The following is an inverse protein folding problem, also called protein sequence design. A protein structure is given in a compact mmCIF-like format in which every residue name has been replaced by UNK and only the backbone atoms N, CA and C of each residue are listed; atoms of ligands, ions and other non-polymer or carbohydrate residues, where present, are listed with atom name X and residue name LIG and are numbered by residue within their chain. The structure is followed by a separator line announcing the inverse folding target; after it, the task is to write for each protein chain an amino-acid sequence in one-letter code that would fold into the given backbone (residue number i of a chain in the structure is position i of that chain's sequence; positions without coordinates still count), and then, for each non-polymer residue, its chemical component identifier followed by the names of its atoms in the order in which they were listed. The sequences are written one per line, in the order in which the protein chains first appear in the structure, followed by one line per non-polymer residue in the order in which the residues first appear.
data_IF_456383972633
#
_entry.id   IF_456383972633
#
_cell.length_a   1.000
_cell.length_b   1.000
_cell.length_c   1.000
_cell.angle_alpha   90.00
_cell.angle_beta   90.00
_cell.angle_gamma   90.00
#
_symmetry.space_group_name_H-M   'P 1'
#
loop_
_entity.id
_entity.type
_entity.pdbx_description
1 polymer ?
#
# COMPACT_ATOMS: atom_id res chain seq x y z
N UNK A 1 -19.95 0.31 -5.87
CA UNK A 1 -19.91 -0.34 -7.76
C UNK A 1 -19.36 -1.74 -8.14
N UNK A 2 -20.14 -2.29 -7.98
CA UNK A 2 -19.79 -3.40 -9.03
C UNK A 2 -19.01 -3.59 -10.20
N UNK A 3 -18.12 -3.75 -11.07
CA UNK A 3 -17.61 -4.08 -12.24
C UNK A 3 -19.06 -4.09 -13.42
N UNK A 4 -20.26 -4.20 -13.07
CA UNK A 4 -21.45 -4.69 -13.29
C UNK A 4 -22.75 -3.16 -13.50
N UNK A 5 -22.07 -2.15 -12.66
CA UNK A 5 -22.09 -1.00 -12.38
C UNK A 5 -23.72 -1.07 -11.22
N UNK A 6 -23.61 -2.70 -10.55
CA UNK A 6 -24.55 -2.32 -9.81
C UNK A 6 -24.01 -1.98 -8.00
N UNK A 7 -24.98 -1.19 -7.63
CA UNK A 7 -24.60 -0.43 -6.02
C UNK A 7 -24.44 -1.31 -4.70
N UNK A 8 -23.33 -1.43 -4.54
CA UNK A 8 -23.54 -1.96 -3.06
C UNK A 8 -23.28 -1.17 -2.12
N UNK A 9 -23.76 -1.84 -0.76
CA UNK A 9 -23.37 -1.27 0.42
C UNK A 9 -22.09 -1.33 0.67
N UNK A 10 -21.65 -0.57 1.07
CA UNK A 10 -20.47 -0.78 1.98
C UNK A 10 -20.42 -0.37 3.43
N UNK A 11 -19.76 -1.00 4.66
CA UNK A 11 -19.85 -1.80 5.66
C UNK A 11 -18.84 -1.15 6.23
N UNK A 12 -18.80 -0.49 7.19
CA UNK A 12 -17.52 -0.31 8.63
C UNK A 12 -16.58 -1.89 8.65
N UNK A 13 -15.61 -1.77 8.14
CA UNK A 13 -14.94 -2.39 8.37
C UNK A 13 -14.63 -3.02 9.90
N UNK A 14 -13.78 -4.15 10.23
CA UNK A 14 -12.95 -4.42 12.05
C UNK A 14 -11.81 -3.75 11.18
N UNK A 15 -11.39 -3.07 12.36
CA UNK A 15 -10.30 -2.42 12.70
C UNK A 15 -8.25 -2.97 13.02
N UNK A 16 -9.32 -4.16 13.23
CA UNK A 16 -7.70 -5.63 13.76
C UNK A 16 -6.47 -5.31 11.99
N UNK A 17 -6.78 -5.22 10.99
CA UNK A 17 -5.54 -5.07 9.71
C UNK A 17 -5.12 -3.65 10.47
N UNK A 18 -5.47 -2.71 10.46
CA UNK A 18 -4.68 -1.36 10.88
C UNK A 18 -2.99 -1.60 11.34
N UNK A 19 -3.32 -2.50 12.04
CA UNK A 19 -1.87 -2.82 12.94
C UNK A 19 -0.98 -3.48 12.37
N UNK A 20 -1.98 -4.21 11.01
CA UNK A 20 -0.43 -5.03 10.38
C UNK A 20 -0.44 -4.12 9.06
N UNK A 21 -0.64 -2.79 8.92
CA UNK A 21 -0.07 -1.62 7.91
C UNK A 21 0.58 -0.85 8.43
N UNK A 22 0.29 -0.43 9.90
CA UNK A 22 1.41 0.35 10.35
C UNK A 22 2.67 -0.61 10.56
N UNK A 23 2.67 -1.78 10.77
CA UNK A 23 3.87 -2.45 11.00
C UNK A 23 4.45 -3.04 10.07
N UNK A 24 4.14 -3.24 8.98
CA UNK A 24 4.51 -3.21 6.79
C UNK A 24 5.26 -1.70 6.97
N UNK A 25 4.47 -0.52 7.35
CA UNK A 25 5.28 0.75 7.05
C UNK A 25 6.46 1.43 7.90
N UNK A 26 6.21 0.41 8.94
CA UNK A 26 7.46 0.69 9.94
C UNK A 26 8.75 -0.71 9.17
N UNK A 27 8.65 -1.68 9.03
CA UNK A 27 9.51 -2.65 8.85
C UNK A 27 10.20 -2.17 7.26
N UNK A 28 9.46 -1.06 6.00
CA UNK A 28 9.83 -0.46 5.13
C UNK A 28 10.77 0.49 5.54
N UNK A 29 10.50 1.54 6.69
CA UNK A 29 11.31 2.18 7.51
C UNK A 29 12.93 1.89 7.99
N UNK A 30 12.39 0.17 8.48
CA UNK A 30 13.47 0.07 9.32
C UNK A 30 14.31 -1.12 8.60
N UNK A 31 14.08 -0.93 7.21
CA UNK A 31 14.59 -1.65 5.88
C UNK A 31 14.48 -3.19 6.47
N UNK A 32 13.96 -3.68 7.00
CA UNK A 32 12.95 -5.00 7.40
C UNK A 32 12.71 -6.00 6.66
N UNK A 33 13.19 -6.33 5.33
CA UNK A 33 13.00 -6.89 4.30
C UNK A 33 12.22 -8.50 4.64
N UNK A 34 12.62 -8.73 5.28
CA UNK A 34 11.74 -10.25 5.79
C UNK A 34 10.51 -9.96 6.56
N UNK A 35 10.62 -8.85 7.24
CA UNK A 35 9.08 -8.40 8.13
C UNK A 35 8.25 -7.83 7.00
N UNK A 36 8.73 -7.68 5.76
CA UNK A 36 7.82 -6.81 4.41
C UNK A 36 7.16 -8.05 4.01
N UNK A 37 8.06 -9.40 3.40
CA UNK A 37 7.64 -10.46 2.71
C UNK A 37 6.69 -11.01 3.82
N UNK A 38 6.64 -11.03 4.90
CA UNK A 38 6.05 -12.18 5.76
C UNK A 38 4.18 -11.73 5.47
N UNK A 39 4.51 -10.40 5.52
CA UNK A 39 2.95 -10.03 5.65
C UNK A 39 2.12 -10.03 4.39
N UNK A 40 2.63 -10.30 3.19
CA UNK A 40 2.22 -10.43 2.03
C UNK A 40 1.56 -11.92 1.55
N UNK A 41 0.73 -12.03 1.09
CA UNK A 41 0.18 -13.50 0.42
C UNK A 41 1.56 -13.43 -0.69
N UNK A 42 1.75 -15.28 -1.01
CA UNK A 42 2.41 -15.14 -1.95
C UNK A 42 2.51 -14.77 -3.53
N UNK A 43 1.06 -14.71 -3.85
CA UNK A 43 0.44 -14.16 -4.92
C UNK A 43 -0.17 -12.82 -5.14
N UNK A 44 0.72 -11.92 -4.31
CA UNK A 44 0.29 -10.41 -3.98
C UNK A 44 0.49 -9.78 -5.11
N UNK A 45 -0.27 -8.58 -5.16
CA UNK A 45 -0.29 -7.56 -6.34
C UNK A 45 0.38 -6.51 -6.00
N UNK A 46 0.94 -5.70 -6.43
CA UNK A 46 1.12 -3.88 -6.41
C UNK A 46 0.67 -3.32 -7.88
N UNK A 47 -0.41 -2.34 -8.04
CA UNK A 47 -0.36 -1.58 -8.97
C UNK A 47 0.32 -0.32 -8.34
N UNK A 48 1.36 0.79 -9.05
CA UNK A 48 1.95 1.72 -8.90
C UNK A 48 1.02 2.76 -9.77
N UNK A 49 1.46 4.12 -9.23
CA UNK A 49 1.00 4.95 -10.00
C UNK A 49 1.26 5.15 -10.89
N UNK A 50 2.47 5.01 -11.56
CA UNK A 50 2.63 5.37 -13.23
C UNK A 50 2.26 3.81 -13.98
N UNK A 51 1.01 2.91 -13.75
CA UNK A 51 0.65 2.13 -14.27
C UNK A 51 1.38 0.83 -14.28
N UNK A 52 2.77 0.78 -13.88
CA UNK A 52 3.50 -0.40 -13.57
C UNK A 52 2.95 -1.38 -12.28
N UNK A 53 3.30 -2.62 -12.31
CA UNK A 53 2.60 -3.80 -11.74
C UNK A 53 3.63 -4.91 -11.46
N UNK A 54 3.48 -4.73 -10.22
CA UNK A 54 5.03 -5.32 -9.19
C UNK A 54 3.90 -7.33 -8.92
N UNK A 55 4.45 -8.21 -9.36
CA UNK A 55 3.88 -9.36 -8.78
C UNK A 55 4.90 -10.18 -7.90
N UNK A 56 4.13 -10.76 -7.03
CA UNK A 56 4.73 -11.83 -5.83
C UNK A 56 5.97 -11.01 -5.39
N UNK A 57 6.61 -11.96 -3.85
CA UNK A 57 7.39 -10.76 -3.14
C UNK A 57 8.62 -10.55 -4.00
N UNK A 58 9.32 -11.87 -4.46
CA UNK A 58 10.54 -11.56 -5.28
C UNK A 58 11.04 -10.29 -5.89
N UNK A 59 10.01 -10.15 -6.64
CA UNK A 59 10.17 -8.94 -7.20
C UNK A 59 10.33 -7.67 -6.77
N UNK A 60 9.10 -7.50 -5.54
CA UNK A 60 9.37 -6.78 -5.13
C UNK A 60 10.67 -6.54 -3.74
N UNK A 61 10.95 -7.24 -3.05
CA UNK A 61 12.04 -7.06 -2.25
C UNK A 61 13.23 -7.21 -2.86
N UNK A 62 13.33 -7.53 -4.41
CA UNK A 62 14.34 -6.84 -5.40
C UNK A 62 14.00 -5.14 -5.79
N UNK A 63 13.23 -4.93 -5.63
CA UNK A 63 12.74 -3.30 -5.98
C UNK A 63 13.07 -2.85 -4.81
N UNK A 64 12.49 -3.09 -3.72
CA UNK A 64 13.18 -2.40 -2.93
C UNK A 64 14.73 -2.42 -2.16
N UNK A 65 14.83 -3.61 -2.24
CA UNK A 65 16.83 -3.21 -2.60
C UNK A 65 17.41 -2.47 -2.96
N UNK A 66 17.23 -1.93 -4.22
CA UNK A 66 17.67 -1.25 -5.37
C UNK A 66 16.88 0.24 -4.33
N UNK A 67 15.55 0.47 -4.69
CA UNK A 67 15.54 1.74 -3.73
C UNK A 67 15.85 2.02 -2.39
N UNK A 68 16.46 1.20 -1.42
CA UNK A 68 16.81 1.23 -0.36
C UNK A 68 17.97 1.71 0.06
N UNK A 69 18.80 1.57 -1.41
CA UNK A 69 20.23 1.29 -1.46
C UNK A 69 20.74 2.85 -2.36
N UNK A 70 19.55 3.06 -2.52
CA UNK A 70 19.47 4.46 -3.50
C UNK A 70 19.92 5.58 -2.78
N UNK A 71 20.30 6.61 -3.52
CA UNK A 71 20.84 8.03 -2.35
C UNK A 71 19.26 9.17 -2.56
N UNK A 72 18.19 8.01 -2.59
CA UNK A 72 16.69 8.58 -2.35
C UNK A 72 16.30 8.58 -0.98
N UNK A 73 16.63 7.52 -0.38
CA UNK A 73 16.23 7.38 1.01
C UNK A 73 15.08 7.48 1.23
N UNK A 74 14.27 6.70 1.20
CA UNK A 74 12.54 7.09 1.34
C UNK A 74 12.19 6.76 2.88
N UNK A 75 11.02 7.70 3.02
CA UNK A 75 10.51 7.36 4.33
C UNK A 75 9.23 7.15 4.20
N UNK A 76 8.17 6.82 5.35
CA UNK A 76 6.90 6.84 4.91
C UNK A 76 6.23 7.00 6.17
N UNK A 77 5.06 7.93 6.26
CA UNK A 77 4.19 8.40 7.59
C UNK A 77 2.76 8.14 7.20
N UNK A 78 2.05 7.11 8.15
CA UNK A 78 0.77 6.76 8.08
C UNK A 78 -0.01 7.95 8.67
N UNK A 79 -0.80 8.61 7.53
CA UNK A 79 -1.69 9.66 7.86
C UNK A 79 -3.22 9.56 8.42
N UNK A 80 -3.80 8.49 7.86
CA UNK A 80 -4.96 8.14 8.07
C UNK A 80 -5.49 6.98 7.71
N UNK A 81 -6.75 6.37 8.19
CA UNK A 81 -6.78 4.84 7.79
C UNK A 81 -8.50 4.56 7.96
N UNK A 82 -8.78 4.37 7.05
CA UNK A 82 -10.33 3.84 6.82
C UNK A 82 -10.71 2.23 6.56
N UNK A 83 -10.86 1.42 7.77
CA UNK A 83 -11.11 0.25 7.87
C UNK A 83 -13.02 -0.42 6.75
N UNK A 84 -12.32 -1.04 5.59
CA UNK A 84 -14.21 -1.07 5.35
C UNK A 84 -14.23 -2.76 4.63
N UNK A 85 -15.51 -3.14 4.81
CA UNK A 85 -15.64 -4.73 3.87
C UNK A 85 -16.85 -4.40 2.73
N UNK A 86 -16.96 -4.76 1.94
CA UNK A 86 -17.99 -4.79 0.68
C UNK A 86 -18.16 -6.10 0.21
N UNK A 87 -18.66 -5.89 -0.58
CA UNK A 87 -19.02 -7.40 -1.67
C UNK A 87 -18.14 -6.59 -3.10
N UNK A 88 -17.31 -8.35 -3.09
CA UNK A 88 -16.84 -8.08 -4.44
C UNK A 88 -18.01 -8.32 -5.68
N UNK A 89 -17.71 -8.40 -6.76
CA UNK A 89 -18.62 -9.28 -7.49
C UNK A 89 -18.85 -10.74 -7.56
N UNK A 90 -19.63 -10.73 -7.49
CA UNK A 90 -20.23 -12.32 -6.94
C UNK A 90 -20.66 -12.41 -5.01
N UNK A 91 -20.44 -11.52 -4.40
CA UNK A 91 -21.18 -11.89 -3.09
C UNK A 91 -20.06 -12.22 -2.07
N UNK A 92 -18.84 -12.72 -2.24
CA UNK A 92 -18.06 -12.88 -1.18
C UNK A 92 -17.42 -11.55 -0.18
N UNK A 93 -17.71 -11.22 0.40
CA UNK A 93 -17.18 -10.15 1.84
C UNK A 93 -15.91 -10.20 1.29
N UNK A 94 -15.12 -8.90 0.76
CA UNK A 94 -13.54 -8.56 1.01
C UNK A 94 -13.61 -7.70 1.58
N UNK A 95 -12.08 -7.61 2.54
CA UNK A 95 -11.60 -6.97 3.80
C UNK A 95 -10.68 -6.00 2.82
N UNK A 96 -10.84 -4.54 3.46
CA UNK A 96 -10.23 -3.93 2.24
C UNK A 96 -9.75 -2.43 3.88
N UNK A 97 -8.59 -2.28 3.21
CA UNK A 97 -8.15 -0.71 4.19
C UNK A 97 -7.98 0.33 3.53
N UNK A 98 -8.14 1.90 2.82
CA UNK A 98 -7.65 2.72 2.66
C UNK A 98 -6.93 3.25 3.64
N UNK A 99 -6.10 3.68 3.21
CA UNK A 99 -5.09 4.85 3.52
C UNK A 99 -4.15 6.01 3.22
N UNK A 100 -4.14 6.93 3.87
CA UNK A 100 -3.53 7.56 3.35
C UNK A 100 -1.83 7.75 3.68
N UNK A 101 -0.47 7.93 3.32
CA UNK A 101 0.80 8.13 3.32
C UNK A 101 1.59 8.62 2.87
N UNK A 102 2.31 9.53 3.75
CA UNK A 102 3.26 10.73 3.01
C UNK A 102 4.42 9.64 2.95
N UNK A 103 5.16 9.88 1.45
CA UNK A 103 6.54 9.23 1.34
C UNK A 103 7.30 10.23 1.23
N UNK A 104 8.58 10.80 1.82
CA UNK A 104 9.53 11.66 2.17
C UNK A 104 10.46 10.79 1.11
N UNK A 105 11.67 11.36 0.11
CA UNK A 105 12.38 11.14 -0.70
C UNK A 105 13.30 12.15 -0.72
N UNK A 106 14.55 11.77 -1.41
CA UNK A 106 15.45 12.87 -1.81
C UNK A 106 15.35 12.71 -3.56
N UNK A 107 15.43 13.93 -4.80
CA UNK A 107 15.26 14.19 -5.68
C UNK A 107 16.71 13.47 -6.23
N UNK A 108 16.35 13.53 -7.50
CA UNK A 108 17.79 13.47 -7.95
C UNK A 108 18.96 14.44 -7.44
N UNK A 109 18.63 15.89 -7.43
CA UNK A 109 19.66 17.25 -7.44
C UNK A 109 19.40 16.69 -5.56
N UNK A 110 19.10 16.16 -5.47
CA UNK A 110 19.48 16.24 -3.21
C UNK A 110 18.07 16.50 -3.00
N UNK A 111 17.19 17.03 -3.66
CA UNK A 111 16.07 17.85 -2.58
C UNK A 111 15.53 16.90 -1.87
N UNK A 112 14.76 17.50 -0.30
CA UNK A 112 13.84 16.38 -0.21
C UNK A 112 12.66 16.69 -0.60
N UNK A 113 11.13 16.03 -1.34
CA UNK A 113 10.11 15.93 -2.10
C UNK A 113 9.56 15.37 -0.78
N UNK A 114 7.79 15.74 -1.28
CA UNK A 114 7.03 14.87 -0.29
C UNK A 114 5.95 14.10 -1.29
N UNK A 115 5.72 13.24 -1.18
CA UNK A 115 4.21 12.80 -2.01
C UNK A 115 3.55 12.25 -0.95
N UNK A 116 2.06 12.34 -1.31
CA UNK A 116 0.87 12.00 -0.58
C UNK A 116 0.14 10.84 -1.65
N UNK A 117 0.36 9.89 -0.62
CA UNK A 117 -0.11 8.35 -1.58
C UNK A 117 -1.44 7.92 -0.29
N UNK A 118 -2.43 7.77 -1.32
CA UNK A 118 -3.69 7.32 -1.47
C UNK A 118 -3.39 5.53 -1.54
N UNK A 119 -3.03 4.46 -0.67
CA UNK A 119 -3.11 2.86 -1.02
C UNK A 119 -4.71 2.14 -0.33
N UNK A 120 -5.03 1.54 -1.57
CA UNK A 120 -6.06 0.81 -1.15
C UNK A 120 -5.55 -0.97 -0.91
N UNK A 121 -6.06 -1.16 0.15
CA UNK A 121 -5.18 -2.78 0.60
C UNK A 121 -6.28 -3.79 0.87
N UNK A 122 -6.40 -4.55 -0.33
CA UNK A 122 -7.31 -5.68 -0.09
C UNK A 122 -6.56 -6.94 0.92
N UNK A 123 -7.05 -7.33 2.07
CA UNK A 123 -6.12 -8.55 2.62
C UNK A 123 -7.53 -9.96 2.51
N UNK A 124 -6.41 -10.96 2.64
CA UNK A 124 -7.24 -12.49 2.89
C UNK A 124 -6.42 -12.97 4.06
N UNK A 125 -7.13 -12.69 5.26
CA UNK A 125 -6.56 -13.74 6.30
C UNK A 125 -6.07 -12.30 6.95
N UNK A 126 -5.01 -12.58 7.30
CA UNK A 126 -3.75 -11.45 7.78
C UNK A 126 -2.45 -11.37 7.16
N UNK A 127 -2.82 -11.47 5.77
CA UNK A 127 -1.98 -11.30 4.53
C UNK A 127 -2.58 -10.13 3.63
N UNK A 128 -1.43 -9.40 3.12
CA UNK A 128 -1.32 -8.28 2.08
C UNK A 128 -1.96 -8.85 0.79
N UNK A 129 -3.24 -9.31 0.17
CA UNK A 129 -3.21 -9.65 -1.15
C UNK A 129 -3.19 -9.41 -2.91
N UNK A 130 -3.61 -7.43 -2.00
CA UNK A 130 -3.53 -6.24 -3.16
C UNK A 130 -3.47 -5.35 -2.54
N UNK A 131 -2.54 -4.12 -3.27
CA UNK A 131 -2.06 -2.65 -3.34
C UNK A 131 -2.50 -1.95 -4.35
N UNK A 132 -3.26 -1.07 -4.29
CA UNK A 132 -3.37 0.18 -5.37
C UNK A 132 -2.66 1.16 -4.50
N UNK A 133 -2.11 1.98 -5.73
CA UNK A 133 -1.57 2.79 -5.24
C UNK A 133 -1.94 4.53 -6.33
N UNK A 134 -2.30 5.42 -5.42
CA UNK A 134 -2.56 6.99 -5.95
C UNK A 134 -1.48 7.63 -5.86
N UNK A 135 -0.95 8.23 -6.27
CA UNK A 135 -0.16 9.50 -5.87
C UNK A 135 -0.32 11.07 -6.30
N UNK A 136 -0.15 11.51 -5.68
CA UNK A 136 0.15 13.05 -5.66
C UNK A 136 1.05 14.11 -5.31
N UNK A 137 1.74 14.92 -5.67
CA UNK A 137 3.09 15.77 -5.37
C UNK A 137 2.52 16.91 -4.18
N UNK A 138 2.93 16.86 -3.21
CA UNK A 138 2.76 17.87 -2.58
C UNK A 138 2.97 19.41 -3.01
N UNK A 139 2.36 20.64 -3.19
CA UNK A 139 2.00 21.77 -3.98
C UNK A 139 3.42 22.38 -3.35
N UNK A 140 3.88 22.81 -4.19
CA UNK A 140 5.43 23.94 -3.26
C UNK A 140 4.66 25.38 -3.03
N UNK A 141 4.49 25.57 -1.76
CA UNK A 141 4.08 27.14 -1.29
C UNK A 141 5.00 28.11 -1.87
#
# INVERSE_FOLDING_TARGET
YSDDGTANKLLAGNTDKQQIWVDYIQAHNDRDLDGIATVKADDWEGYLPGGGVIKGNTAYIEFLKDWFASSQNPKWKVMWMIANDGAANGGATETWLTTGNDITFNDADGNQVTEHHVHDIQFVGNKIKRINVYSRLSQKE
#
